data_IF_542712085355
#
_entry.id   IF_542712085355
#
_cell.length_a   1.000
_cell.length_b   1.000
_cell.length_c   1.000
_cell.angle_alpha   90.00
_cell.angle_beta   90.00
_cell.angle_gamma   90.00
#
_symmetry.space_group_name_H-M   'P 1'
#
loop_
_entity.id
_entity.type
_entity.pdbx_description
1 polymer ?
#
# COMPACT_ATOMS: atom_id res chain seq x y z
N UNK A 1 1.05 -48.51 -24.89
CA UNK A 1 2.02 -47.00 -25.26
C UNK A 1 0.85 -45.60 -24.99
N UNK A 2 0.50 -44.86 -24.32
CA UNK A 2 -0.25 -44.00 -24.38
C UNK A 2 0.15 -42.84 -23.56
N UNK A 3 0.90 -41.76 -23.70
CA UNK A 3 1.08 -40.88 -23.37
C UNK A 3 0.37 -39.47 -22.76
N UNK A 4 0.53 -39.73 -21.46
CA UNK A 4 -0.09 -38.30 -20.84
C UNK A 4 0.40 -37.29 -21.75
N UNK A 5 -0.87 -36.71 -22.26
CA UNK A 5 -0.34 -35.03 -22.09
C UNK A 5 -0.67 -34.21 -20.82
N UNK A 6 0.20 -33.85 -20.18
CA UNK A 6 0.47 -32.63 -18.79
C UNK A 6 -0.45 -31.44 -19.29
N UNK A 7 -1.55 -31.08 -18.73
CA UNK A 7 -1.63 -29.71 -19.02
C UNK A 7 -1.00 -29.01 -18.52
N UNK A 8 -0.91 -27.68 -19.50
CA UNK A 8 0.03 -26.56 -18.94
C UNK A 8 -0.47 -26.18 -17.79
N UNK A 9 0.24 -25.83 -16.41
CA UNK A 9 0.59 -26.02 -15.31
C UNK A 9 -0.66 -24.10 -15.03
N UNK A 10 -1.48 -24.10 -14.25
CA UNK A 10 -2.38 -22.74 -14.32
C UNK A 10 -1.69 -22.06 -13.99
N UNK A 11 -0.49 -21.82 -13.56
CA UNK A 11 0.60 -20.59 -13.14
C UNK A 11 0.99 -20.14 -14.44
N UNK A 12 1.18 -20.84 -15.15
CA UNK A 12 1.43 -20.57 -17.02
C UNK A 12 0.19 -19.13 -17.32
N UNK A 13 -0.88 -19.86 -16.85
CA UNK A 13 -1.72 -18.92 -17.42
C UNK A 13 -2.22 -17.61 -16.64
N UNK A 14 -1.84 -17.49 -15.35
CA UNK A 14 -1.79 -16.41 -14.84
C UNK A 14 -1.16 -15.13 -14.75
N UNK A 15 0.16 -15.06 -15.36
CA UNK A 15 1.17 -14.67 -16.10
C UNK A 15 1.08 -14.31 -17.12
N UNK A 16 0.23 -14.42 -17.81
CA UNK A 16 -0.35 -13.90 -19.05
C UNK A 16 -1.20 -12.38 -18.86
N UNK A 17 -1.86 -12.50 -17.90
CA UNK A 17 -2.72 -11.92 -17.37
C UNK A 17 -2.38 -10.27 -16.59
N UNK A 18 -1.21 -10.76 -15.93
CA UNK A 18 -0.73 -9.57 -14.97
C UNK A 18 -0.42 -8.39 -15.73
N UNK A 19 -0.68 -7.10 -15.49
CA UNK A 19 -0.16 -6.17 -15.59
C UNK A 19 1.26 -5.74 -15.81
N UNK A 20 1.87 -5.17 -16.88
CA UNK A 20 3.67 -5.47 -17.00
C UNK A 20 3.67 -4.28 -16.69
N UNK A 21 4.50 -4.08 -15.31
CA UNK A 21 4.62 -2.46 -14.79
C UNK A 21 6.46 -2.48 -15.36
N UNK A 22 6.95 -3.91 -15.29
CA UNK A 22 8.61 -3.91 -16.13
C UNK A 22 8.46 -5.25 -17.05
N UNK A 23 8.40 -5.11 -18.19
CA UNK A 23 8.27 -5.62 -19.58
C UNK A 23 9.55 -7.15 -19.11
N UNK A 24 10.48 -6.81 -18.18
CA UNK A 24 11.22 -7.79 -17.79
C UNK A 24 11.51 -8.00 -15.86
N UNK A 25 10.53 -7.99 -15.38
CA UNK A 25 10.14 -8.01 -14.38
C UNK A 25 10.60 -9.63 -14.29
N UNK A 26 10.66 -9.90 -12.87
CA UNK A 26 11.17 -11.41 -12.07
C UNK A 26 10.66 -11.65 -10.92
N UNK A 27 9.16 -11.03 -10.89
CA UNK A 27 7.89 -11.88 -9.94
C UNK A 27 6.70 -10.85 -10.31
N UNK A 28 5.60 -12.09 -10.10
CA UNK A 28 4.21 -11.62 -10.14
C UNK A 28 3.50 -11.44 -8.85
N UNK A 29 3.59 -10.20 -8.58
CA UNK A 29 2.50 -9.43 -7.52
C UNK A 29 0.73 -9.75 -7.45
N UNK A 30 0.65 -10.81 -6.94
CA UNK A 30 -1.12 -10.84 -7.01
C UNK A 30 -1.57 -10.12 -5.92
N UNK A 31 -2.52 -9.02 -5.98
CA UNK A 31 -2.68 -8.45 -4.87
C UNK A 31 -4.07 -8.82 -4.54
N UNK A 32 -4.76 -9.03 -3.28
CA UNK A 32 -6.33 -9.49 -3.51
C UNK A 32 -6.79 -8.73 -1.98
N UNK A 33 -8.03 -8.36 -1.95
CA UNK A 33 -8.69 -8.01 -1.05
C UNK A 33 -10.00 -8.59 -1.22
N UNK A 34 -9.75 -9.18 0.68
CA UNK A 34 -10.51 -10.06 0.72
C UNK A 34 -12.31 -9.88 0.77
N UNK A 35 -12.20 -8.47 1.15
CA UNK A 35 -13.32 -7.99 2.19
C UNK A 35 -14.65 -8.32 0.58
N UNK A 36 -13.74 -7.63 -0.62
CA UNK A 36 -14.26 -7.55 -1.64
C UNK A 36 -14.51 -8.44 -2.73
N UNK A 37 -13.85 -9.34 -3.03
CA UNK A 37 -13.21 -10.86 -3.58
C UNK A 37 -12.04 -9.51 -4.95
N UNK A 38 -12.07 -8.14 -4.78
CA UNK A 38 -11.14 -7.50 -6.06
C UNK A 38 -9.71 -8.10 -6.06
N UNK A 39 -9.47 -8.50 -7.34
CA UNK A 39 -7.67 -8.77 -6.92
C UNK A 39 -6.92 -8.46 -8.57
N UNK A 40 -6.28 -7.86 -8.62
CA UNK A 40 -4.58 -7.86 -9.74
C UNK A 40 -3.42 -8.60 -9.43
N UNK A 41 -3.15 -8.43 -10.68
CA UNK A 41 -1.72 -8.81 -10.69
C UNK A 41 -0.89 -8.18 -11.63
N UNK A 42 0.23 -8.23 -10.68
CA UNK A 42 1.07 -7.14 -11.66
C UNK A 42 2.88 -7.63 -11.70
N UNK A 43 3.22 -7.95 -13.00
CA UNK A 43 4.73 -7.71 -13.24
C UNK A 43 5.41 -6.81 -12.89
N UNK A 44 6.44 -6.93 -12.16
CA UNK A 44 7.44 -6.13 -11.62
C UNK A 44 8.53 -6.46 -11.73
N UNK A 45 9.60 -5.56 -10.90
CA UNK A 45 11.01 -5.52 -10.76
C UNK A 45 11.35 -5.65 -9.06
N UNK A 46 11.49 -6.96 -8.74
CA UNK A 46 12.09 -6.93 -7.39
C UNK A 46 13.49 -5.69 -7.48
N UNK A 47 14.14 -5.97 -7.94
CA UNK A 47 15.27 -5.07 -8.05
C UNK A 47 14.55 -3.04 -7.32
N UNK A 48 14.05 -2.98 -8.23
CA UNK A 48 13.14 -1.48 -7.94
C UNK A 48 12.31 -1.24 -6.48
N UNK A 49 11.72 -2.72 -6.12
CA UNK A 49 11.22 -2.50 -4.96
C UNK A 49 11.72 -2.54 -3.70
N UNK A 50 13.06 -3.90 -4.07
CA UNK A 50 14.29 -3.62 -3.08
C UNK A 50 14.95 -2.34 -2.68
N UNK A 51 14.70 -1.04 -3.84
CA UNK A 51 15.58 0.00 -3.49
C UNK A 51 14.39 0.95 -3.16
N UNK A 52 13.43 1.01 -3.18
CA UNK A 52 12.51 1.65 -3.02
C UNK A 52 11.77 1.58 -1.34
N UNK A 53 11.39 0.12 -0.78
CA UNK A 53 10.95 -0.15 0.30
C UNK A 53 12.02 -1.10 1.13
N UNK A 54 11.91 -0.95 2.29
CA UNK A 54 13.08 -1.91 2.94
C UNK A 54 11.77 -3.29 3.40
N UNK A 55 10.41 -3.16 3.43
CA UNK A 55 9.83 -4.11 3.60
C UNK A 55 9.66 -5.22 2.43
N UNK A 56 9.77 -4.53 0.94
CA UNK A 56 10.33 -5.24 0.30
C UNK A 56 11.16 -5.59 -0.11
N UNK A 57 12.36 -5.33 0.50
CA UNK A 57 13.45 -5.68 0.42
C UNK A 57 13.70 -6.85 1.46
N UNK A 58 13.11 -6.68 2.41
CA UNK A 58 12.91 -7.61 3.62
C UNK A 58 12.51 -9.23 2.67
N UNK A 59 11.05 -8.38 2.68
CA UNK A 59 10.40 -9.84 1.87
C UNK A 59 10.98 -10.50 0.83
N UNK A 60 11.63 -10.10 -0.18
CA UNK A 60 12.71 -10.76 -1.12
C UNK A 60 13.71 -10.96 -0.74
N UNK A 61 14.46 -11.08 0.32
CA UNK A 61 15.37 -11.81 0.54
C UNK A 61 15.86 -13.00 0.84
N UNK A 62 16.63 -13.71 0.91
CA UNK A 62 16.59 -15.21 1.49
C UNK A 62 15.95 -16.00 2.29
N UNK A 63 15.81 -15.43 3.72
CA UNK A 63 15.28 -15.49 5.16
C UNK A 63 14.10 -15.59 4.39
N UNK A 64 13.06 -15.08 3.57
CA UNK A 64 11.11 -15.25 3.75
C UNK A 64 11.68 -16.06 2.12
N UNK A 65 10.38 -16.99 2.68
CA UNK A 65 9.86 -17.90 1.87
C UNK A 65 9.45 -17.09 -0.23
N UNK A 66 9.41 -16.27 -0.12
CA UNK A 66 8.94 -15.46 -1.44
C UNK A 66 10.54 -15.16 -1.69
N UNK A 67 11.13 -14.61 -1.13
CA UNK A 67 12.57 -14.82 -1.59
C UNK A 67 13.74 -16.14 -1.93
N UNK A 68 13.20 -17.05 -1.35
CA UNK A 68 13.74 -18.61 -1.27
C UNK A 68 13.30 -18.69 -2.87
N UNK A 69 11.83 -18.59 -3.18
CA UNK A 69 11.02 -18.74 -4.65
C UNK A 69 11.75 -18.15 -5.66
N UNK A 70 12.18 -16.93 -5.30
CA UNK A 70 12.87 -15.94 -6.53
C UNK A 70 14.07 -16.69 -7.04
N UNK A 71 15.05 -17.47 -5.78
CA UNK A 71 16.21 -18.30 -6.44
C UNK A 71 15.52 -19.29 -7.08
N UNK A 72 14.89 -20.05 -6.67
CA UNK A 72 14.47 -21.51 -7.11
C UNK A 72 13.68 -21.29 -8.55
N UNK A 73 12.75 -20.25 -8.65
CA UNK A 73 11.62 -20.30 -9.62
C UNK A 73 11.83 -19.50 -10.93
N UNK A 74 11.45 -19.43 -12.26
CA UNK A 74 11.22 -18.57 -13.21
C UNK A 74 10.00 -17.59 -12.93
N UNK A 75 10.21 -16.23 -12.44
CA UNK A 75 9.43 -15.36 -12.53
C UNK A 75 8.00 -16.12 -10.99
N UNK A 76 8.57 -16.09 -9.93
CA UNK A 76 7.38 -16.62 -8.95
C UNK A 76 6.03 -15.82 -8.93
N UNK A 77 4.81 -16.41 -8.32
CA UNK A 77 4.08 -15.54 -8.16
C UNK A 77 3.92 -15.60 -6.25
N UNK A 78 4.07 -14.27 -6.32
CA UNK A 78 3.88 -13.75 -4.40
C UNK A 78 2.19 -13.47 -4.11
N UNK A 79 1.97 -13.56 -3.15
CA UNK A 79 0.74 -13.02 -3.17
C UNK A 79 0.78 -11.94 -1.61
N UNK A 80 -0.27 -10.86 -2.11
CA UNK A 80 -0.43 -9.69 -1.27
C UNK A 80 -1.12 -9.83 -0.75
N UNK A 81 -1.66 -10.19 0.80
CA UNK A 81 -2.75 -9.98 1.73
C UNK A 81 -3.57 -8.90 2.03
N UNK A 82 -4.70 -8.85 2.25
CA UNK A 82 -5.17 -7.65 3.24
C UNK A 82 -4.76 -6.36 1.98
N UNK A 83 -4.29 -6.48 0.95
CA UNK A 83 -4.20 -5.11 0.18
C UNK A 83 -5.31 -4.97 -0.81
N UNK A 84 -5.70 -3.76 -0.97
CA UNK A 84 -6.11 -2.82 -1.97
C UNK A 84 -5.67 -3.26 -3.49
N UNK A 85 -5.77 -3.60 -4.17
CA UNK A 85 -5.48 -4.10 -5.84
C UNK A 85 -5.18 -2.62 -6.44
N UNK A 86 -6.22 -1.32 -6.69
CA UNK A 86 -6.10 -0.15 -6.86
C UNK A 86 -5.04 0.62 -6.96
N UNK A 87 -4.84 0.92 -4.64
CA UNK A 87 -3.38 1.25 -4.56
C UNK A 87 -2.45 0.73 -4.73
N UNK A 88 -2.29 -0.68 -4.45
CA UNK A 88 -1.01 -1.32 -4.35
C UNK A 88 -0.63 -0.82 -5.93
N UNK A 89 -1.52 -1.16 -7.06
CA UNK A 89 -1.44 -0.71 -8.75
C UNK A 89 -1.27 0.78 -8.73
N UNK A 90 -1.40 1.49 -7.89
CA UNK A 90 -1.45 3.02 -8.08
C UNK A 90 0.75 3.07 -7.25
N UNK A 91 0.86 2.78 -6.19
CA UNK A 91 1.74 2.84 -5.47
C UNK A 91 2.85 2.00 -6.37
N UNK A 92 2.57 0.72 -7.24
CA UNK A 92 3.11 0.28 -7.74
C UNK A 92 3.82 0.67 -9.54
N UNK A 93 2.71 1.30 -9.79
CA UNK A 93 3.07 2.50 -10.70
C UNK A 93 4.43 2.92 -11.32
N UNK A 94 3.99 3.71 -10.14
CA UNK A 94 4.84 4.88 -9.26
C UNK A 94 6.30 4.74 -8.97
N UNK A 95 6.39 3.41 -7.92
CA UNK A 95 7.70 3.12 -8.19
C UNK A 95 8.57 2.42 -9.49
N UNK A 96 7.74 2.11 -10.17
CA UNK A 96 8.36 1.97 -11.58
C UNK A 96 8.55 3.04 -12.83
N UNK A 97 8.30 4.06 -12.04
CA UNK A 97 8.25 5.27 -13.11
C UNK A 97 6.93 5.51 -13.85
N UNK A 98 6.05 5.11 -14.12
CA UNK A 98 4.74 4.85 -14.87
C UNK A 98 4.09 5.73 -14.18
N UNK A 99 4.11 6.48 -13.13
CA UNK A 99 2.79 7.50 -12.87
C UNK A 99 2.45 8.57 -13.80
N UNK A 100 1.72 9.08 -13.81
CA UNK A 100 0.84 10.25 -15.06
C UNK A 100 -0.11 11.10 -14.19
N UNK A 101 -0.19 12.36 -15.44
CA UNK A 101 -0.86 13.22 -14.68
C UNK A 101 -1.84 13.08 -14.16
N UNK A 102 -2.71 11.80 -14.56
CA UNK A 102 -4.60 11.29 -13.98
C UNK A 102 -3.87 11.29 -12.59
N UNK A 103 -2.63 10.90 -11.93
CA UNK A 103 -2.80 10.24 -10.80
C UNK A 103 -2.43 11.11 -9.52
N UNK A 104 -2.29 12.59 -10.39
CA UNK A 104 -1.70 13.89 -9.10
C UNK A 104 -3.13 14.17 -8.20
N UNK A 105 -4.23 13.61 -8.66
CA UNK A 105 -5.09 14.30 -7.16
C UNK A 105 -6.07 12.93 -7.57
N UNK A 106 -6.54 13.04 -6.11
CA UNK A 106 -7.56 11.93 -5.61
C UNK A 106 -8.44 12.46 -4.16
N UNK A 107 -8.98 11.55 -4.14
CA UNK A 107 -9.94 11.89 -2.85
C UNK A 107 -9.44 11.63 -1.59
N UNK A 108 -9.87 12.35 -0.67
CA UNK A 108 -8.90 12.74 0.58
C UNK A 108 -9.37 11.20 1.40
N UNK A 109 -10.38 10.62 1.10
CA UNK A 109 -10.38 9.12 1.61
C UNK A 109 -9.19 8.16 0.76
N UNK A 110 -9.46 8.29 -0.49
CA UNK A 110 -8.21 7.59 -1.21
C UNK A 110 -6.78 7.70 -1.15
N UNK A 111 -6.58 8.85 -0.90
CA UNK A 111 -5.17 9.53 -0.15
C UNK A 111 -5.10 9.02 1.58
N UNK A 112 -6.16 8.78 2.07
CA UNK A 112 -5.67 8.72 3.27
C UNK A 112 -5.65 7.13 3.57
N UNK A 113 -6.10 6.29 2.73
CA UNK A 113 -6.07 4.94 2.64
C UNK A 113 -4.57 4.49 1.50
N UNK A 114 -4.10 5.34 0.69
CA UNK A 114 -2.65 4.86 -0.38
C UNK A 114 -1.91 5.72 0.92
N UNK A 115 -2.03 6.58 2.05
CA UNK A 115 -0.62 6.61 2.50
C UNK A 115 -0.99 5.25 3.68
N UNK A 116 -1.60 4.68 3.90
CA UNK A 116 -1.58 3.41 4.68
C UNK A 116 -0.69 2.26 4.15
N UNK A 117 -0.97 2.27 2.64
CA UNK A 117 -0.29 1.30 2.12
C UNK A 117 1.10 1.68 1.97
N UNK A 118 1.49 2.68 1.54
CA UNK A 118 2.88 3.03 1.41
C UNK A 118 3.42 3.37 2.83
N UNK A 119 2.70 3.58 4.21
CA UNK A 119 3.49 3.03 5.41
C UNK A 119 3.51 1.63 5.43
N UNK A 120 2.47 1.16 5.23
CA UNK A 120 2.80 -0.19 5.20
C UNK A 120 3.90 -1.12 4.68
N UNK A 121 4.26 -0.95 3.38
CA UNK A 121 5.69 -1.30 2.97
C UNK A 121 6.47 -0.36 3.12
N UNK A 122 6.47 0.68 3.95
CA UNK A 122 7.41 1.95 4.27
C UNK A 122 8.08 2.32 2.53
N UNK A 123 7.62 2.52 1.98
CA UNK A 123 8.10 3.21 0.58
C UNK A 123 7.81 4.63 0.54
N UNK A 124 6.93 5.46 1.56
CA UNK A 124 6.76 6.72 1.28
C UNK A 124 8.09 7.96 1.08
N UNK A 125 9.38 7.41 1.54
CA UNK A 125 10.14 8.23 1.25
C UNK A 125 10.68 7.87 -0.52
N UNK A 126 10.41 6.85 -1.01
CA UNK A 126 10.78 6.74 -2.65
C UNK A 126 9.44 7.33 -3.55
N UNK A 127 8.68 7.68 -2.63
CA UNK A 127 7.40 8.42 -3.37
C UNK A 127 7.27 9.67 -3.02
N UNK A 128 8.12 10.39 -2.12
CA UNK A 128 8.58 11.34 -2.15
C UNK A 128 7.88 12.82 -3.19
N UNK A 129 8.13 12.87 -4.14
CA UNK A 129 7.74 13.94 -4.76
C UNK A 129 6.00 13.60 -4.86
N UNK A 130 5.89 12.74 -5.41
CA UNK A 130 4.42 12.47 -5.46
C UNK A 130 3.62 12.61 -4.53
N UNK A 131 4.15 12.10 -2.79
CA UNK A 131 3.66 12.53 -1.70
C UNK A 131 3.11 14.27 -2.02
N UNK A 132 3.96 14.74 -1.96
CA UNK A 132 3.99 16.52 -2.25
C UNK A 132 2.79 16.50 -2.73
N UNK A 133 2.62 16.55 -4.20
CA UNK A 133 1.15 16.69 -5.51
C UNK A 133 0.09 16.05 -4.78
N UNK A 134 0.23 14.90 -4.09
CA UNK A 134 -1.06 14.36 -3.62
C UNK A 134 -1.96 15.10 -2.78
N UNK A 135 -0.79 15.43 -1.29
CA UNK A 135 -1.43 16.34 -0.47
C UNK A 135 -1.75 17.91 -0.98
N UNK A 136 -0.94 17.93 -1.69
CA UNK A 136 -1.50 19.93 -2.17
C UNK A 136 -2.61 19.76 -3.47
N UNK A 137 -2.65 18.05 -4.05
CA UNK A 137 -4.31 18.34 -5.34
C UNK A 137 -5.20 17.26 -4.66
N UNK A 138 -5.13 17.22 -3.31
CA UNK A 138 -5.92 16.62 -2.45
C UNK A 138 -7.58 17.06 -2.58
N UNK A 139 -8.54 16.55 -2.73
CA UNK A 139 -9.88 16.81 -3.44
C UNK A 139 -10.93 16.24 -2.25
N UNK A 140 -12.09 17.05 -1.90
CA UNK A 140 -13.05 16.09 -0.89
C UNK A 140 -14.10 16.31 -1.53
N UNK A 141 -15.14 15.44 -1.39
CA UNK A 141 -16.79 15.59 -1.66
C UNK A 141 -17.63 16.76 -0.91
N UNK A 142 -16.98 17.01 0.29
CA UNK A 142 -17.73 17.68 1.46
C UNK A 142 -16.86 18.27 2.21
N UNK A 143 -17.70 19.69 2.99
CA UNK A 143 -16.55 19.58 3.85
C UNK A 143 -16.80 19.14 5.63
N UNK A 144 -16.79 17.84 5.27
CA UNK A 144 -16.83 16.69 6.47
C UNK A 144 -16.11 17.12 7.47
N UNK A 145 -16.74 16.46 8.67
CA UNK A 145 -15.29 15.86 9.84
C UNK A 145 -14.42 14.84 9.50
N UNK A 146 -15.08 13.91 8.61
CA UNK A 146 -14.10 12.87 8.22
C UNK A 146 -13.38 13.36 6.67
N UNK A 147 -13.62 13.81 5.94
CA UNK A 147 -13.01 14.64 4.91
C UNK A 147 -12.00 15.43 5.53
N UNK A 148 -12.23 15.84 6.20
CA UNK A 148 -10.93 16.50 7.42
C UNK A 148 -9.83 15.42 7.70
N UNK A 149 -10.48 14.61 8.25
CA UNK A 149 -10.02 13.50 9.38
C UNK A 149 -8.94 13.03 8.27
N UNK A 150 -9.35 12.17 7.16
CA UNK A 150 -8.91 11.57 5.97
C UNK A 150 -7.74 12.44 5.33
N UNK A 151 -7.78 13.92 5.00
CA UNK A 151 -6.64 14.81 4.71
C UNK A 151 -5.28 14.46 6.09
N UNK A 152 -5.72 14.87 6.76
CA UNK A 152 -4.77 14.72 8.36
C UNK A 152 -4.45 13.86 8.69
N UNK A 153 -4.90 12.13 8.01
CA UNK A 153 -4.74 10.83 8.35
C UNK A 153 -3.46 10.94 7.48
N UNK A 154 -3.76 10.89 5.78
CA UNK A 154 -2.78 11.33 5.02
C UNK A 154 -1.08 11.96 5.07
N UNK A 155 -1.34 12.98 5.89
CA UNK A 155 -0.16 13.51 6.13
C UNK A 155 0.27 13.06 7.37
N UNK A 156 -0.29 13.10 8.63
CA UNK A 156 0.05 11.97 9.65
C UNK A 156 1.06 10.80 9.00
N UNK A 157 0.30 9.87 8.26
CA UNK A 157 1.03 8.79 8.16
C UNK A 157 2.07 9.00 6.85
N UNK A 158 2.07 10.12 5.87
CA UNK A 158 2.66 10.73 5.19
C UNK A 158 4.68 11.16 6.10
N UNK A 159 4.22 11.01 6.62
CA UNK A 159 5.33 12.37 7.78
C UNK A 159 5.60 13.54 7.66
N UNK A 160 4.40 13.96 6.43
CA UNK A 160 4.72 15.22 6.09
C UNK A 160 4.08 16.12 7.16
N UNK A 161 5.28 16.98 8.17
CA UNK A 161 4.62 17.24 9.29
C UNK A 161 4.14 18.71 9.24
N UNK A 162 4.73 19.73 7.75
CA UNK A 162 4.40 21.26 7.58
C UNK A 162 2.72 20.84 7.20
N UNK A 163 2.26 20.15 5.99
CA UNK A 163 0.55 19.36 6.00
C UNK A 163 -0.04 19.27 7.50
N UNK A 164 0.48 18.28 7.88
CA UNK A 164 0.01 17.27 9.11
C UNK A 164 -0.64 18.76 9.77
N UNK A 165 0.47 19.73 10.56
CA UNK A 165 0.12 21.09 11.10
C UNK A 165 -0.98 21.58 10.48
N UNK A 166 -0.90 22.08 9.52
CA UNK A 166 -1.67 23.02 8.25
C UNK A 166 -3.24 22.32 8.55
N UNK A 167 -3.40 21.24 8.26
CA UNK A 167 -4.21 20.82 7.67
C UNK A 167 -5.15 20.27 9.53
N UNK A 168 -4.75 20.16 10.51
CA UNK A 168 -4.85 20.09 11.98
C UNK A 168 -5.59 21.28 12.46
N UNK A 169 -4.92 22.33 12.12
CA UNK A 169 -5.21 23.58 13.05
C UNK A 169 -6.29 23.84 11.84
N UNK A 170 -6.82 23.89 10.70
CA UNK A 170 -8.14 24.24 9.81
C UNK A 170 -8.78 23.28 10.88
N UNK A 171 -8.74 22.19 11.07
CA UNK A 171 -9.82 21.32 11.72
C UNK A 171 -10.12 21.73 12.65
N UNK A 172 -9.01 22.05 13.64
CA UNK A 172 -9.58 22.65 15.41
C UNK A 172 -10.38 23.87 14.89
N UNK A 173 -10.19 24.56 14.22
CA UNK A 173 -10.84 25.97 13.91
C UNK A 173 -12.29 25.60 13.71
N UNK A 174 -12.82 24.55 12.72
CA UNK A 174 -13.83 24.25 11.89
C UNK A 174 -14.76 23.11 12.32
N UNK A 175 -14.09 22.10 13.30
CA UNK A 175 -15.27 21.47 13.32
C UNK A 175 -15.45 21.51 15.06
N UNK A 176 -16.89 21.18 14.97
CA UNK A 176 -17.50 21.05 16.21
C UNK A 176 -16.90 19.81 17.68
N UNK A 177 -17.00 20.02 17.99
CA UNK A 177 -16.53 19.28 19.33
C UNK A 177 -17.70 17.75 19.14
N UNK A 178 -18.38 17.76 18.61
CA UNK A 178 -19.03 16.63 18.48
C UNK A 178 -18.06 15.34 17.33
N UNK A 179 -17.75 15.94 16.27
CA UNK A 179 -16.58 15.23 15.80
C UNK A 179 -15.72 14.17 15.75
N UNK A 180 -15.40 14.32 17.19
CA UNK A 180 -14.68 12.72 17.68
C UNK A 180 -16.13 11.86 17.46
N UNK A 181 -17.17 11.35 17.58
CA UNK A 181 -18.00 10.32 17.41
C UNK A 181 -17.63 9.91 16.21
N UNK A 182 -17.80 11.17 14.91
CA UNK A 182 -17.48 10.59 13.07
C UNK A 182 -16.55 9.87 13.29
N UNK A 183 -15.36 10.41 13.97
CA UNK A 183 -13.97 9.74 13.92
C UNK A 183 -13.61 8.29 14.53
N UNK A 184 -14.44 8.20 15.80
CA UNK A 184 -14.26 6.81 16.29
C UNK A 184 -15.02 5.82 15.63
N UNK A 185 -16.10 6.00 14.55
CA UNK A 185 -16.74 5.16 14.13
C UNK A 185 -16.23 4.47 12.58
N UNK A 186 -14.93 5.67 12.35
CA UNK A 186 -14.11 5.22 11.12
C UNK A 186 -12.60 4.58 11.04
N UNK A 187 -12.72 3.25 10.96
CA UNK A 187 -12.01 2.23 11.26
C UNK A 187 -10.29 2.82 10.78
N UNK A 188 -10.52 3.76 9.61
CA UNK A 188 -9.12 4.05 9.01
C UNK A 188 -8.38 5.25 10.11
N UNK A 189 -9.34 5.53 10.78
CA UNK A 189 -8.52 6.98 11.80
C UNK A 189 -8.30 5.99 13.32
N UNK A 190 -8.00 4.61 13.44
CA UNK A 190 -6.84 4.33 14.52
C UNK A 190 -5.47 4.53 14.43
N UNK A 191 -4.68 4.94 13.79
CA UNK A 191 -3.35 5.42 13.67
C UNK A 191 -3.52 6.90 14.44
N UNK A 192 -3.99 7.68 14.03
CA UNK A 192 -4.14 8.82 14.27
C UNK A 192 -4.92 8.91 16.41
N UNK A 193 -6.06 8.28 16.41
CA UNK A 193 -6.13 7.96 17.73
C UNK A 193 -5.20 7.81 18.57
N UNK A 194 -4.74 6.41 18.07
CA UNK A 194 -3.81 5.76 19.00
C UNK A 194 -2.78 6.83 19.40
N UNK A 195 -2.11 7.46 18.28
CA UNK A 195 -0.71 8.57 18.72
C UNK A 195 -1.46 9.76 19.49
N UNK A 196 -2.69 10.26 19.24
CA UNK A 196 -2.89 11.09 20.18
C UNK A 196 -3.26 10.46 21.70
N UNK A 197 -3.37 9.24 22.11
CA UNK A 197 -3.81 8.51 23.20
C UNK A 197 -2.75 7.70 24.08
N UNK A 198 -1.48 8.13 23.36
CA UNK A 198 -0.40 7.76 23.97
C UNK A 198 -0.21 6.13 24.12
N UNK A 199 -1.09 5.39 23.34
CA UNK A 199 -0.84 3.86 22.80
C UNK A 199 0.28 3.86 22.12
N UNK A 200 1.43 3.12 22.82
CA UNK A 200 2.89 3.17 21.43
C UNK A 200 2.01 2.05 20.44
N UNK A 201 2.70 2.56 19.28
CA UNK A 201 2.56 1.98 17.64
C UNK A 201 3.31 0.41 18.28
N UNK A 202 2.37 -0.49 17.88
CA UNK A 202 3.02 -2.00 17.95
C UNK A 202 3.75 -2.29 16.51
N UNK A 203 5.20 -2.79 16.58
CA UNK A 203 5.35 -2.66 14.92
C UNK A 203 4.66 -3.91 14.61
N UNK A 204 4.09 -3.54 12.69
CA UNK A 204 3.69 -4.54 12.47
C UNK A 204 4.09 -5.92 11.98
N UNK A 205 5.46 -5.96 12.19
CA UNK A 205 6.44 -6.95 12.26
C UNK A 205 7.23 -7.31 13.33
N UNK A 206 6.17 -8.21 14.33
CA UNK A 206 7.19 -9.05 15.07
C UNK A 206 7.29 -10.48 13.97
N UNK A 207 8.19 -10.98 14.31
CA UNK A 207 8.93 -12.30 13.97
C UNK A 207 7.70 -13.35 15.16
N UNK A 208 6.70 -14.14 14.01
CA UNK A 208 6.64 -15.21 14.18
C UNK A 208 7.51 -16.30 14.50
N UNK A 209 8.30 -16.07 16.20
CA UNK A 209 9.06 -17.28 16.86
C UNK A 209 7.87 -18.54 16.59
N UNK A 210 8.22 -19.57 15.54
CA UNK A 210 7.97 -20.57 15.45
C UNK A 210 8.60 -21.81 16.49
N UNK A 211 8.09 -21.98 17.62
CA UNK A 211 8.27 -22.68 18.70
C UNK A 211 8.37 -24.16 18.09
N UNK A 212 9.83 -24.38 18.03
CA UNK A 212 10.50 -25.74 17.34
C UNK A 212 9.67 -27.20 18.78
N UNK A 213 9.05 -28.12 17.71
CA UNK A 213 8.52 -29.41 18.30
C UNK A 213 9.19 -30.46 17.25
#
# INVERSE_FOLDING_TARGET
>A
MQRGEEAPSSIANNVNLATPLDPKGDVVLRCRKESTGASATFLVSTHILRLASPVFSSMFSATFREGQRLLAEDCPVVELEDDDPELVGLMLRVLHYQGSSADYAMEAETLARLSLHCDKYDCTRALGPWVQIWLENVTTKDESAKAMGFQILAAFTFGDTPEFRRKSRTATLQLEPSFVAAWEEEALFEPLLSSVTGKARAPLNEPVVTETI
#
